data_IF_741800536716
#
_entry.id   IF_741800536716
#
_cell.length_a   1.000
_cell.length_b   1.000
_cell.length_c   1.000
_cell.angle_alpha   90.00
_cell.angle_beta   90.00
_cell.angle_gamma   90.00
#
_symmetry.space_group_name_H-M   'P 1'
#
loop_
_entity.id
_entity.type
_entity.pdbx_description
1 polymer ?
#
# COMPACT_ATOMS: atom_id res chain seq x y z
N UNK A 1 21.01 15.87 -1.12
CA UNK A 1 20.42 16.90 -0.63
C UNK A 1 19.39 17.94 -0.33
N UNK A 2 18.73 17.39 -1.67
CA UNK A 2 17.03 17.85 -1.71
C UNK A 2 16.01 17.32 -0.36
N UNK A 3 16.58 15.71 0.01
CA UNK A 3 15.47 15.37 0.86
C UNK A 3 15.97 15.67 2.16
N UNK A 4 17.07 16.22 2.99
CA UNK A 4 17.65 16.66 3.89
C UNK A 4 17.38 18.63 3.99
N UNK A 5 17.00 18.94 3.28
CA UNK A 5 16.61 20.77 3.02
C UNK A 5 14.71 20.43 3.12
N UNK A 6 14.33 19.47 2.66
CA UNK A 6 13.01 19.22 2.83
C UNK A 6 12.18 18.55 4.30
N UNK A 7 13.47 17.72 4.36
CA UNK A 7 12.97 17.50 6.43
C UNK A 7 13.71 18.64 7.32
N UNK A 8 14.42 19.33 6.81
CA UNK A 8 14.64 20.78 7.65
C UNK A 8 13.23 21.85 7.22
N UNK A 9 13.03 21.71 6.26
CA UNK A 9 11.92 22.90 5.84
C UNK A 9 10.92 22.32 6.87
N UNK A 10 10.64 21.03 6.49
CA UNK A 10 9.15 20.28 7.89
C UNK A 10 9.48 21.03 9.23
N UNK A 11 10.46 20.27 9.48
CA UNK A 11 10.58 21.34 10.89
C UNK A 11 10.44 22.45 11.79
N UNK A 12 11.08 23.03 10.68
CA UNK A 12 11.45 24.86 11.08
C UNK A 12 9.48 25.20 10.63
N UNK A 13 9.05 24.30 9.59
CA UNK A 13 7.12 24.53 9.59
C UNK A 13 6.42 24.21 10.93
N UNK A 14 6.64 22.90 11.17
CA UNK A 14 6.33 22.58 13.05
C UNK A 14 6.72 23.23 13.96
N UNK A 15 8.00 23.84 14.01
CA UNK A 15 8.58 24.77 15.44
C UNK A 15 7.55 26.18 15.28
N UNK A 16 7.19 26.55 13.94
CA UNK A 16 6.98 27.88 13.56
C UNK A 16 5.13 27.97 13.81
N UNK A 17 4.57 26.19 14.10
CA UNK A 17 3.51 26.02 14.79
C UNK A 17 2.94 26.37 15.84
N UNK A 18 4.03 25.26 16.87
CA UNK A 18 4.16 25.52 18.13
C UNK A 18 4.56 26.64 18.87
N UNK A 19 5.60 27.45 18.01
CA UNK A 19 5.27 29.18 18.97
C UNK A 19 4.35 29.93 18.45
N UNK A 20 3.57 29.51 17.38
CA UNK A 20 1.94 30.61 17.00
C UNK A 20 1.14 30.04 18.37
N UNK A 21 1.00 28.89 18.22
CA UNK A 21 -0.45 28.28 18.93
C UNK A 21 -0.32 27.67 19.99
N UNK A 22 1.18 27.46 20.60
CA UNK A 22 1.53 26.24 21.57
C UNK A 22 1.01 25.04 21.67
N UNK A 23 2.08 24.25 22.85
CA UNK A 23 2.09 23.06 22.73
C UNK A 23 0.98 22.10 22.68
N UNK A 24 -0.52 22.17 23.94
CA UNK A 24 -1.24 21.89 23.95
C UNK A 24 -2.36 22.53 22.87
N UNK A 25 -2.51 23.27 22.39
CA UNK A 25 -3.56 23.56 21.27
C UNK A 25 -3.04 22.82 20.42
N UNK A 26 -1.75 22.40 19.55
CA UNK A 26 -1.20 21.56 18.55
C UNK A 26 -1.88 20.35 19.10
N UNK A 27 -1.56 19.63 19.97
CA UNK A 27 -1.71 18.47 20.81
C UNK A 27 -3.03 17.85 20.57
N UNK A 28 -4.47 18.76 21.00
CA UNK A 28 -5.13 18.89 21.49
C UNK A 28 -5.59 18.73 19.77
N UNK A 29 -5.21 19.82 18.79
CA UNK A 29 -5.88 19.59 17.36
C UNK A 29 -5.34 17.66 16.15
N UNK A 30 -3.98 17.61 16.94
CA UNK A 30 -3.90 16.71 16.57
C UNK A 30 -4.48 15.05 16.84
N UNK A 31 -4.79 15.31 18.36
CA UNK A 31 -5.57 14.31 18.53
C UNK A 31 -7.12 14.21 18.00
N UNK A 32 -7.40 15.50 18.32
CA UNK A 32 -8.94 15.40 17.39
C UNK A 32 -8.65 15.27 15.76
N UNK A 33 -7.90 15.42 15.29
CA UNK A 33 -7.58 14.72 13.84
C UNK A 33 -7.15 13.44 13.39
N UNK A 34 -6.78 12.30 14.91
CA UNK A 34 -6.35 10.89 14.37
C UNK A 34 -7.73 10.39 15.01
N UNK A 35 -8.30 10.69 15.84
CA UNK A 35 -9.74 10.66 16.27
C UNK A 35 -10.75 10.56 15.15
N UNK A 36 -10.96 12.03 14.63
CA UNK A 36 -11.97 12.14 13.95
C UNK A 36 -11.26 11.08 12.20
N UNK A 37 -10.20 10.95 11.85
CA UNK A 37 -10.35 9.76 10.74
C UNK A 37 -10.47 8.31 11.38
N UNK A 38 -10.09 8.10 12.45
CA UNK A 38 -10.73 7.00 13.40
C UNK A 38 -11.97 6.31 13.11
N UNK A 39 -12.72 7.11 13.88
CA UNK A 39 -14.09 7.48 13.76
C UNK A 39 -15.22 6.80 12.64
N UNK A 40 -14.46 7.57 11.32
CA UNK A 40 -14.81 7.64 9.66
C UNK A 40 -14.66 6.56 9.63
N UNK A 41 -13.32 6.12 9.84
CA UNK A 41 -13.07 4.76 9.38
C UNK A 41 -14.12 3.19 9.72
N UNK A 42 -13.73 3.06 11.30
CA UNK A 42 -14.98 2.41 12.09
C UNK A 42 -16.31 2.48 11.06
N UNK A 43 -16.93 4.05 10.83
CA UNK A 43 -18.19 3.88 10.20
C UNK A 43 -18.56 3.05 9.48
N UNK A 44 -17.21 3.72 8.56
CA UNK A 44 -17.50 2.93 7.01
C UNK A 44 -17.01 1.28 7.33
N UNK A 45 -16.55 0.94 8.37
CA UNK A 45 -16.23 -0.36 8.02
C UNK A 45 -17.66 -0.87 8.55
N UNK A 46 -18.18 -0.74 9.47
CA UNK A 46 -19.84 -0.80 10.06
C UNK A 46 -20.43 -1.20 8.91
N UNK A 47 -20.90 -0.44 8.28
CA UNK A 47 -21.27 -0.32 6.84
C UNK A 47 -21.45 -1.72 6.20
N UNK A 48 -20.29 -2.44 6.29
CA UNK A 48 -19.68 -3.49 5.76
C UNK A 48 -20.76 -4.55 6.27
N UNK A 49 -20.99 -5.84 5.95
CA UNK A 49 -21.57 -7.15 6.37
C UNK A 49 -20.22 -7.96 6.94
N UNK A 50 -20.28 -8.12 8.13
CA UNK A 50 -19.71 -8.93 9.08
C UNK A 50 -19.29 -10.50 8.50
N UNK A 51 -18.11 -11.06 8.72
CA UNK A 51 -17.49 -12.10 7.63
C UNK A 51 -16.60 -12.59 7.57
N UNK A 52 -16.13 -13.34 6.95
CA UNK A 52 -14.75 -13.61 6.06
C UNK A 52 -14.92 -13.60 4.69
N UNK A 53 -13.64 -12.96 4.21
CA UNK A 53 -14.06 -13.00 2.91
C UNK A 53 -12.55 -13.34 1.84
N UNK A 54 -12.15 -14.05 0.93
CA UNK A 54 -11.27 -14.40 0.47
C UNK A 54 -10.78 -14.36 -0.49
N UNK A 55 -9.63 -13.56 -1.17
CA UNK A 55 -9.48 -13.33 -2.47
C UNK A 55 -7.47 -13.93 -2.83
N UNK A 56 -7.62 -14.29 -3.84
CA UNK A 56 -6.19 -14.65 -4.98
C UNK A 56 -6.17 -13.97 -5.99
N UNK A 57 -4.48 -13.30 -5.83
CA UNK A 57 -4.16 -12.73 -7.33
C UNK A 57 -2.77 -13.29 -7.96
N UNK A 58 -2.40 -12.99 -8.65
CA UNK A 58 -0.86 -13.02 -9.30
C UNK A 58 0.48 -12.45 -9.95
N UNK A 59 1.48 -12.44 -10.35
CA UNK A 59 1.87 -12.36 -11.31
C UNK A 59 2.24 -13.50 -11.82
N UNK A 60 2.24 -13.51 -13.58
CA UNK A 60 2.42 -14.46 -13.88
C UNK A 60 4.21 -15.62 -14.06
N UNK A 61 5.07 -14.63 -13.58
CA UNK A 61 6.17 -14.68 -12.90
C UNK A 61 7.30 -14.07 -12.15
N UNK A 62 8.13 -14.32 -11.62
CA UNK A 62 9.13 -13.32 -10.64
C UNK A 62 10.16 -12.56 -11.70
N UNK A 63 10.18 -13.16 -13.18
CA UNK A 63 10.87 -12.39 -13.75
C UNK A 63 12.39 -13.38 -13.91
N UNK A 64 12.49 -13.94 -13.12
CA UNK A 64 13.81 -15.08 -12.66
C UNK A 64 13.61 -16.53 -12.52
N UNK A 65 11.98 -16.68 -12.17
CA UNK A 65 11.81 -18.00 -12.35
C UNK A 65 10.15 -17.66 -12.94
N UNK A 66 9.80 -19.23 -14.10
CA UNK A 66 8.77 -19.04 -14.95
C UNK A 66 7.31 -19.16 -13.80
N UNK A 67 7.78 -19.78 -12.21
CA UNK A 67 5.94 -19.78 -11.58
C UNK A 67 5.66 -18.74 -11.20
N UNK A 68 4.20 -18.71 -11.36
CA UNK A 68 3.50 -18.00 -10.33
C UNK A 68 4.00 -17.21 -9.39
N UNK A 69 4.02 -15.42 -8.68
CA UNK A 69 3.79 -15.16 -7.77
C UNK A 69 2.02 -15.10 -7.26
N UNK A 70 2.20 -16.06 -6.62
CA UNK A 70 0.76 -15.53 -5.85
C UNK A 70 0.41 -15.23 -4.69
N UNK A 71 -0.46 -13.90 -4.33
CA UNK A 71 -0.87 -13.22 -3.36
C UNK A 71 -2.56 -13.87 -3.22
N UNK A 72 -2.15 -14.06 -1.86
CA UNK A 72 -3.79 -14.31 -0.97
C UNK A 72 -3.82 -13.66 0.00
N UNK A 73 -4.78 -13.33 0.17
CA UNK A 73 -5.82 -12.18 1.11
C UNK A 73 -6.82 -13.24 1.93
N UNK A 74 -6.70 -13.21 2.79
CA UNK A 74 -7.97 -13.50 4.05
C UNK A 74 -8.40 -11.82 4.65
N UNK A 75 -9.81 -11.36 4.48
CA UNK A 75 -10.59 -10.68 5.16
C UNK A 75 -11.37 -11.02 6.22
N UNK A 76 -11.42 -10.32 7.30
CA UNK A 76 -12.32 -11.06 8.32
C UNK A 76 -12.86 -9.50 8.79
N UNK A 77 -14.67 -9.24 8.73
CA UNK A 77 -15.29 -8.24 9.28
C UNK A 77 -15.54 -8.72 10.68
N UNK A 78 -15.48 -7.44 11.00
CA UNK A 78 -16.21 -8.03 12.71
C UNK A 78 -16.48 -6.61 13.23
N UNK A 79 -17.86 -6.00 13.28
CA UNK A 79 -18.47 -5.04 13.95
C UNK A 79 -17.71 -4.07 13.28
N UNK A 80 -17.00 -2.86 13.75
CA UNK A 80 -16.40 -1.62 13.60
C UNK A 80 -14.56 -2.57 13.05
N UNK A 81 -14.35 -3.33 13.12
CA UNK A 81 -12.68 -4.04 12.75
C UNK A 81 -12.71 -4.59 12.18
N UNK A 82 -11.73 -4.45 10.96
CA UNK A 82 -11.08 -5.12 10.01
C UNK A 82 -9.56 -5.70 10.06
N UNK A 83 -9.66 -6.97 9.51
CA UNK A 83 -8.35 -7.95 9.69
C UNK A 83 -8.08 -8.54 8.22
N UNK A 84 -6.42 -8.14 7.98
CA UNK A 84 -6.22 -8.37 6.64
C UNK A 84 -5.51 -9.37 6.70
N UNK A 85 -5.07 -10.73 6.58
CA UNK A 85 -4.48 -11.54 6.61
C UNK A 85 -3.96 -11.77 5.41
N UNK A 86 -2.30 -11.90 4.81
CA UNK A 86 -1.96 -12.43 3.75
C UNK A 86 -1.28 -14.22 3.57
N UNK A 87 -1.33 -14.26 4.59
CA UNK A 87 -1.18 -15.87 5.07
C UNK A 87 -0.79 -16.59 4.10
N UNK A 88 -0.08 -17.92 3.52
CA UNK A 88 0.12 -18.63 2.11
C UNK A 88 -0.02 -18.04 1.02
N UNK A 89 0.48 -16.42 1.25
CA UNK A 89 1.39 -15.60 -0.04
C UNK A 89 2.74 -16.20 -0.39
N UNK A 90 3.10 -16.55 -1.85
CA UNK A 90 3.96 -17.05 -1.58
C UNK A 90 5.66 -16.45 -1.26
N UNK A 91 6.47 -17.58 -1.03
CA UNK A 91 7.75 -16.96 -0.49
C UNK A 91 8.71 -15.98 -0.84
N UNK A 92 8.92 -14.88 -0.75
CA UNK A 92 10.72 -14.10 -1.28
C UNK A 92 10.89 -14.57 -2.56
N UNK A 93 11.09 -13.92 -3.62
CA UNK A 93 11.87 -14.91 -4.67
C UNK A 93 13.29 -14.15 -4.92
N UNK A 94 13.94 -14.53 -5.62
CA UNK A 94 15.51 -14.13 -6.27
C UNK A 94 14.86 -12.76 -7.15
N UNK A 95 14.34 -12.98 -8.01
CA UNK A 95 13.92 -11.57 -8.64
C UNK A 95 13.29 -10.46 -7.91
N UNK A 96 13.36 -9.08 -9.01
CA UNK A 96 13.35 -8.25 -8.00
C UNK A 96 11.57 -7.79 -8.13
N UNK A 97 10.77 -8.83 -7.58
CA UNK A 97 9.38 -8.51 -7.76
C UNK A 97 8.93 -9.30 -6.26
N UNK A 98 9.60 -8.53 -5.21
CA UNK A 98 9.23 -8.39 -3.92
C UNK A 98 8.76 -7.12 -3.44
N UNK A 99 8.02 -6.94 -2.18
CA UNK A 99 7.94 -5.24 -1.92
C UNK A 99 8.49 -5.40 -0.50
N UNK A 100 8.67 -4.34 -0.06
CA UNK A 100 8.85 -4.04 1.18
C UNK A 100 7.14 -4.14 1.93
N UNK A 101 7.22 -4.34 3.14
CA UNK A 101 6.28 -4.72 4.41
C UNK A 101 5.55 -3.50 4.26
N UNK A 102 5.85 -1.96 4.23
CA UNK A 102 5.21 -0.83 4.57
C UNK A 102 4.86 -0.06 3.29
N UNK A 103 5.29 -1.07 2.04
CA UNK A 103 4.38 -0.71 0.69
C UNK A 103 3.29 -1.88 0.62
N UNK A 104 3.28 -3.02 0.84
CA UNK A 104 2.31 -3.71 1.12
C UNK A 104 1.04 -3.52 1.93
N UNK A 105 1.20 -2.67 3.10
CA UNK A 105 0.54 -1.95 4.35
C UNK A 105 -0.37 -0.90 2.91
N UNK A 106 0.50 -0.12 2.35
CA UNK A 106 -0.35 0.94 1.49
C UNK A 106 -0.98 0.39 0.23
N UNK A 107 -0.78 -0.47 -0.15
CA UNK A 107 -1.80 -1.30 -1.25
C UNK A 107 -2.89 -1.68 -0.48
N UNK A 108 -3.03 -1.95 0.46
CA UNK A 108 -4.31 -2.58 1.36
C UNK A 108 -4.71 -1.00 1.84
N UNK A 109 -4.35 -0.44 1.91
CA UNK A 109 -4.78 1.12 2.64
C UNK A 109 -5.57 1.75 1.72
N UNK A 110 -4.86 2.06 0.53
CA UNK A 110 -5.15 2.49 -0.57
C UNK A 110 -6.55 2.54 -1.37
N UNK A 111 -6.24 0.87 -1.48
CA UNK A 111 -8.07 0.47 -1.30
C UNK A 111 -9.44 0.80 -0.63
N UNK A 112 -8.83 0.59 0.42
CA UNK A 112 -9.87 0.76 1.63
C UNK A 112 -10.49 2.05 1.87
N UNK A 113 -8.97 3.11 1.48
CA UNK A 113 -9.41 4.93 1.68
C UNK A 113 -10.51 5.14 0.48
N UNK A 114 -10.16 4.87 -1.04
CA UNK A 114 -10.58 4.99 -1.85
C UNK A 114 -12.18 4.71 -2.03
N UNK A 115 -12.28 3.42 -1.57
CA UNK A 115 -14.03 2.84 -1.71
C UNK A 115 -14.53 2.95 -0.37
N UNK A 116 -13.97 2.78 0.80
CA UNK A 116 -14.63 2.86 1.71
C UNK A 116 -15.13 4.24 2.21
N UNK A 117 -14.23 4.94 2.53
CA UNK A 117 -13.95 6.89 2.52
C UNK A 117 -13.44 7.78 2.02
N UNK A 118 -13.40 8.19 1.01
CA UNK A 118 -12.42 8.82 -0.03
C UNK A 118 -12.85 10.32 1.07
N UNK A 119 -13.01 10.61 1.81
CA UNK A 119 -13.26 11.40 2.12
C UNK A 119 -12.48 11.74 3.68
N UNK A 120 -11.94 10.65 4.42
CA UNK A 120 -11.05 9.93 5.34
C UNK A 120 -9.36 10.38 5.27
N UNK A 121 -9.23 11.66 6.16
CA UNK A 121 -8.11 11.65 6.61
C UNK A 121 -6.63 10.68 6.51
N UNK A 122 -5.85 11.02 5.46
CA UNK A 122 -4.59 10.26 5.46
C UNK A 122 -4.13 10.13 6.61
N UNK A 123 -4.00 9.91 7.95
CA UNK A 123 -3.26 9.63 9.09
C UNK A 123 -3.47 7.83 9.29
N UNK A 124 -2.42 8.05 10.51
CA UNK A 124 -2.29 6.68 11.26
C UNK A 124 -3.80 6.35 12.05
N UNK A 125 -4.48 7.34 12.53
CA UNK A 125 -6.19 7.51 13.35
C UNK A 125 -6.71 6.60 12.09
N UNK A 126 -6.96 6.84 11.04
CA UNK A 126 -7.88 5.99 10.16
C UNK A 126 -7.70 4.43 9.79
N UNK A 127 -6.17 4.54 10.11
CA UNK A 127 -5.29 2.95 9.94
C UNK A 127 -6.33 2.16 11.40
N UNK A 128 -6.13 2.66 12.26
CA UNK A 128 -6.43 1.88 13.93
C UNK A 128 -7.45 0.74 13.95
N UNK A 129 -8.63 1.10 13.15
CA UNK A 129 -9.57 -0.37 12.93
C UNK A 129 -8.97 -1.85 12.69
N UNK A 130 -8.42 -1.37 11.45
CA UNK A 130 -7.73 -2.30 10.36
C UNK A 130 -6.13 -2.75 10.76
N UNK A 131 -6.54 -4.60 11.02
CA UNK A 131 -4.99 -4.76 11.37
C UNK A 131 -4.37 -5.99 9.91
N UNK A 132 -3.57 -5.46 10.05
CA UNK A 132 -2.90 -6.43 8.42
C UNK A 132 -1.33 -7.21 8.93
N UNK A 133 -1.95 -8.50 8.89
CA UNK A 133 -0.82 -9.88 9.07
C UNK A 133 0.05 -9.98 7.70
N UNK A 134 1.33 -9.74 7.50
CA UNK A 134 2.00 -10.14 6.49
C UNK A 134 3.05 -10.65 6.47
N UNK A 135 2.94 -12.20 6.87
CA UNK A 135 3.84 -13.02 7.10
C UNK A 135 5.84 -12.54 6.70
N UNK A 136 6.47 -12.36 7.54
CA UNK A 136 8.08 -12.22 6.91
C UNK A 136 8.40 -13.14 5.78
N UNK A 137 9.51 -13.19 5.02
CA UNK A 137 9.80 -14.28 4.22
C UNK A 137 9.24 -14.63 2.86
N UNK A 138 7.49 -13.88 2.75
CA UNK A 138 6.87 -13.38 1.54
C UNK A 138 7.69 -12.37 0.73
N UNK A 139 6.74 -12.18 -0.72
CA UNK A 139 7.30 -11.84 -1.31
C UNK A 139 6.06 -10.53 -1.04
N UNK A 140 5.63 -10.06 -0.27
CA UNK A 140 5.10 -9.02 0.40
C UNK A 140 5.77 -8.34 1.65
N UNK A 141 6.79 -9.08 1.80
CA UNK A 141 7.25 -8.75 3.60
C UNK A 141 9.07 -9.96 3.29
N UNK A 142 9.00 -9.15 2.44
CA UNK A 142 11.00 -10.18 2.23
C UNK A 142 11.67 -9.77 3.25
N UNK A 143 12.56 -10.86 3.56
CA UNK A 143 14.05 -10.49 4.34
C UNK A 143 15.05 -10.06 3.93
N UNK A 144 16.03 -9.66 4.09
CA UNK A 144 17.53 -8.92 3.42
C UNK A 144 18.35 -10.19 3.18
N UNK A 145 18.87 -10.31 2.02
CA UNK A 145 18.57 -9.08 1.26
C UNK A 145 17.94 -9.07 -0.01
N UNK A 146 16.90 -9.37 -0.03
CA UNK A 146 16.49 -9.82 -1.19
C UNK A 146 15.90 -8.69 -1.88
N UNK A 147 16.19 -8.62 -3.30
CA UNK A 147 15.49 -7.51 -4.02
C UNK A 147 13.81 -6.64 -4.14
N UNK A 148 13.67 -5.24 -4.10
CA UNK A 148 12.76 -4.62 -4.21
C UNK A 148 12.46 -4.07 -4.76
N UNK A 149 12.53 -4.12 -6.17
CA UNK A 149 13.11 -3.16 -7.33
C UNK A 149 11.08 -3.00 -7.91
N UNK A 150 10.61 -4.49 -7.98
CA UNK A 150 9.29 -4.44 -8.47
C UNK A 150 8.22 -4.13 -7.70
N UNK A 151 8.51 -3.47 -6.93
CA UNK A 151 7.56 -2.78 -5.68
C UNK A 151 6.10 -2.26 -6.30
N UNK A 152 6.26 -1.51 -7.30
CA UNK A 152 4.67 -1.36 -7.77
C UNK A 152 4.08 -2.41 -8.75
N UNK A 153 4.20 -3.65 -8.78
CA UNK A 153 4.10 -4.65 -9.74
C UNK A 153 3.67 -5.38 -9.20
N UNK A 154 3.71 -5.39 -7.50
CA UNK A 154 3.48 -6.29 -6.82
C UNK A 154 2.28 -5.56 -5.77
N UNK A 155 2.65 -4.31 -5.44
CA UNK A 155 1.68 -3.21 -4.80
C UNK A 155 0.46 -2.92 -5.09
N UNK A 156 0.66 -2.90 -6.85
CA UNK A 156 -0.71 -1.95 -7.43
C UNK A 156 -1.29 -3.01 -8.15
N UNK A 157 -1.04 -4.51 -8.14
CA UNK A 157 -1.23 -5.84 -8.97
C UNK A 157 -1.85 -6.77 -7.94
N UNK A 158 -1.01 -7.35 -7.46
CA UNK A 158 -1.77 -8.72 -6.34
C UNK A 158 -2.07 -8.05 -5.06
N UNK A 159 -2.04 -6.82 -5.04
CA UNK A 159 -1.82 -6.54 -3.29
C UNK A 159 -3.74 -5.74 -3.53
N UNK A 160 -3.96 -5.08 -3.94
CA UNK A 160 -4.64 -4.26 -4.56
C UNK A 160 -5.57 -5.10 -5.56
N UNK A 161 -5.24 -6.03 -6.17
CA UNK A 161 -6.50 -6.89 -7.06
C UNK A 161 -7.30 -8.02 -5.91
N UNK A 162 -6.36 -8.45 -4.95
CA UNK A 162 -6.90 -9.42 -3.71
C UNK A 162 -7.77 -8.05 -2.95
N UNK A 163 -7.78 -7.02 -2.43
CA UNK A 163 -8.20 -6.26 -1.61
C UNK A 163 -9.56 -5.50 -2.87
N UNK A 164 -9.83 -5.52 -4.17
CA UNK A 164 -10.54 -4.98 -4.65
C UNK A 164 -11.81 -6.35 -5.35
N UNK A 165 -10.78 -7.17 -4.81
CA UNK A 165 -11.69 -8.69 -5.24
C UNK A 165 -12.76 -9.12 -3.81
N UNK A 166 -11.93 -8.89 -2.95
CA UNK A 166 -12.60 -8.80 -1.55
C UNK A 166 -13.61 -8.03 -1.82
N UNK A 167 -13.56 -6.39 -1.39
CA UNK A 167 -14.13 -5.63 -1.57
C UNK A 167 -15.69 -5.65 -2.78
N UNK A 168 -15.46 -6.40 -3.88
CA UNK A 168 -16.56 -6.89 -4.99
C UNK A 168 -17.59 -7.83 -4.64
N UNK A 169 -17.01 -8.35 -3.02
CA UNK A 169 -18.25 -9.42 -2.48
C UNK A 169 -19.20 -8.77 -1.06
N UNK A 170 -18.25 -7.66 -1.04
CA UNK A 170 -18.97 -6.81 0.22
C UNK A 170 -19.83 -5.85 -0.88
N UNK A 171 -19.55 -4.90 -1.51
CA UNK A 171 -19.95 -3.77 -2.00
C UNK A 171 -20.45 -3.77 -4.02
N UNK A 172 -20.23 -4.94 -4.22
CA UNK A 172 -20.27 -5.29 -5.70
C UNK A 172 -20.96 -3.67 -7.02
N UNK A 173 -21.99 -3.00 -6.15
CA UNK A 173 -22.48 -1.96 -6.42
C UNK A 173 -21.62 -0.59 -6.94
N UNK A 174 -20.69 -0.38 -6.06
CA UNK A 174 -19.63 0.02 -6.19
C UNK A 174 -18.27 0.16 -6.88
N UNK A 175 -18.07 -1.31 -7.50
CA UNK A 175 -16.51 -1.70 -8.17
C UNK A 175 -17.09 -2.33 -9.37
N UNK A 176 -16.19 -1.09 -10.46
CA UNK A 176 -15.96 -1.64 -11.53
C UNK A 176 -14.99 -3.16 -11.53
N UNK A 177 -15.45 -3.64 -12.50
CA UNK A 177 -14.07 -4.99 -13.18
C UNK A 177 -12.69 -4.24 -13.24
N UNK A 178 -11.98 -4.71 -12.45
CA UNK A 178 -10.71 -4.31 -12.50
C UNK A 178 -9.93 -4.71 -13.36
N UNK A 179 -9.36 -3.56 -13.91
CA UNK A 179 -8.15 -3.98 -15.20
C UNK A 179 -6.97 -4.30 -14.08
N UNK A 180 -5.79 -5.13 -14.50
CA UNK A 180 -4.33 -5.48 -13.41
C UNK A 180 -3.97 -4.16 -13.68
N UNK A 181 -3.53 -3.40 -12.68
CA UNK A 181 -3.19 -2.27 -12.45
C UNK A 181 -1.68 -2.57 -12.45
N UNK A 182 -0.66 -3.08 -13.83
CA UNK A 182 0.74 -2.82 -13.45
C UNK A 182 0.77 -1.18 -13.72
N UNK A 183 2.38 -0.38 -13.11
CA UNK A 183 3.25 -0.18 -13.73
C UNK A 183 4.02 -0.55 -15.16
N UNK A 184 3.58 0.29 -16.12
CA UNK A 184 4.44 -0.74 -17.42
C UNK A 184 5.49 0.75 -17.10
N UNK A 185 6.05 -0.36 -16.77
CA UNK A 185 7.82 0.43 -16.51
C UNK A 185 8.48 0.17 -18.34
N UNK A 186 8.57 0.89 -19.18
CA UNK A 186 9.49 0.62 -20.33
C UNK A 186 10.84 1.03 -20.29
N UNK A 187 11.57 0.30 -19.70
CA UNK A 187 13.44 0.16 -19.80
C UNK A 187 13.74 0.59 -21.23
N UNK A 188 14.12 1.31 -22.04
CA UNK A 188 15.00 1.34 -23.21
C UNK A 188 16.56 2.10 -22.86
N UNK A 189 17.22 1.13 -23.34
CA UNK A 189 18.84 1.74 -23.09
C UNK A 189 19.80 0.95 -24.59
N UNK A 190 20.28 2.31 -24.88
CA UNK A 190 21.28 1.58 -25.76
C UNK A 190 23.07 2.68 -25.87
N UNK A 191 23.51 2.60 -26.74
CA UNK A 191 24.37 3.75 -27.42
C UNK A 191 24.32 4.41 -28.43
N UNK A 192 24.19 6.24 -27.72
CA UNK A 192 23.92 7.02 -28.71
C UNK A 192 25.37 6.84 -29.45
N UNK A 193 24.69 6.47 -31.02
CA UNK A 193 25.41 6.26 -32.46
C UNK A 193 26.19 7.91 -32.70
N UNK A 194 25.54 9.27 -32.20
CA UNK A 194 26.20 10.53 -32.36
C UNK A 194 27.44 10.50 -31.07
N UNK A 195 27.28 10.46 -30.43
CA UNK A 195 27.87 11.12 -28.91
C UNK A 195 29.18 9.43 -28.50
N UNK A 196 28.96 8.81 -30.00
CA UNK A 196 30.25 7.91 -29.43
C UNK A 196 29.75 6.71 -28.11
N UNK A 197 29.97 6.15 -27.16
CA UNK A 197 29.64 5.30 -26.42
C UNK A 197 28.56 5.44 -25.30
N UNK A 198 28.50 6.91 -25.54
CA UNK A 198 27.48 7.91 -24.52
C UNK A 198 26.07 6.05 -24.19
N UNK A 199 26.02 6.21 -22.55
CA UNK A 199 24.54 5.25 -22.56
C UNK A 199 23.45 6.31 -22.54
N UNK A 200 22.49 6.19 -22.77
CA UNK A 200 21.42 6.43 -22.81
C UNK A 200 20.17 5.64 -21.87
N UNK A 201 19.77 6.31 -20.76
CA UNK A 201 18.46 5.21 -19.86
C UNK A 201 16.92 6.00 -20.48
N UNK A 202 16.22 5.40 -20.74
CA UNK A 202 15.01 6.06 -21.04
C UNK A 202 13.92 4.97 -19.97
N UNK A 203 13.15 6.13 -18.66
CA UNK A 203 12.31 5.13 -17.66
C UNK A 203 10.87 5.64 -18.29
#
# INVERSE_FOLDING_TARGET
>A
MAQLQTARLGEKRVIELYERYGPETIGACLSTYLHQAEVRMRNAITALPDGVYFAEDYLENSGTNPDPVVVRCKTEIHGDTMNVDFTGTSPQVAGPTNTPYTCSLCGVFNVLKTFLDPGVLMNSGGWRPINVEIPEGTTLNPTWPAPVCGVSDIMFGPVQGCMLAVLGQLIPDLLSATLRSGANQVNASGTDPTKGNALWHLF
#
